data_IF_597449050570
#
_entry.id   IF_597449050570
#
_cell.length_a   1.000
_cell.length_b   1.000
_cell.length_c   1.000
_cell.angle_alpha   90.00
_cell.angle_beta   90.00
_cell.angle_gamma   90.00
#
_symmetry.space_group_name_H-M   'P 1'
#
loop_
_entity.id
_entity.type
_entity.pdbx_description
1 polymer ?
#
# COMPACT_ATOMS: atom_id res chain seq x y z
N UNK A 1 -20.46 -20.31 -0.64
CA UNK A 1 -19.28 -20.66 -0.02
C UNK A 1 -18.47 -19.20 -0.61
N UNK A 2 -18.46 -19.01 -1.69
CA UNK A 2 -17.76 -17.96 -2.17
C UNK A 2 -18.37 -16.34 -2.41
N UNK A 3 -19.43 -16.23 -1.79
CA UNK A 3 -20.32 -15.28 -2.08
C UNK A 3 -19.99 -14.76 -0.24
N UNK A 4 -19.95 -15.70 0.86
CA UNK A 4 -19.78 -15.32 2.33
C UNK A 4 -17.85 -14.84 2.09
N UNK A 5 -17.36 -15.55 1.27
CA UNK A 5 -15.76 -15.28 1.37
C UNK A 5 -15.50 -13.56 0.71
N UNK A 6 -16.36 -12.96 -0.16
CA UNK A 6 -16.34 -12.05 -0.21
C UNK A 6 -16.98 -10.73 0.25
N UNK A 7 -18.27 -11.19 0.93
CA UNK A 7 -18.39 -10.32 1.61
C UNK A 7 -17.77 -9.84 3.24
N UNK A 8 -17.09 -10.82 3.96
CA UNK A 8 -15.93 -10.64 4.54
C UNK A 8 -14.70 -9.81 4.20
N UNK A 9 -14.57 -10.21 2.88
CA UNK A 9 -13.38 -9.15 2.00
C UNK A 9 -13.27 -7.98 2.27
N UNK A 10 -14.96 -7.55 1.49
CA UNK A 10 -15.71 -6.23 1.84
C UNK A 10 -16.12 -5.48 3.04
N UNK A 11 -16.34 -6.35 4.40
CA UNK A 11 -16.53 -5.66 5.21
C UNK A 11 -14.82 -5.44 5.88
N UNK A 12 -14.00 -6.08 5.55
CA UNK A 12 -12.38 -5.82 5.64
C UNK A 12 -12.17 -4.73 5.04
N UNK A 13 -12.58 -4.55 3.45
CA UNK A 13 -11.75 -2.79 3.26
C UNK A 13 -12.65 -1.94 4.01
N UNK A 14 -14.04 -1.94 4.38
CA UNK A 14 -14.62 -1.00 5.10
C UNK A 14 -13.98 -1.21 6.53
N UNK A 15 -13.49 -1.89 7.27
CA UNK A 15 -13.24 -1.26 8.09
C UNK A 15 -12.13 -0.78 7.98
N UNK A 16 -10.83 -0.88 7.23
CA UNK A 16 -9.45 -0.15 6.57
C UNK A 16 -9.67 1.26 5.86
N UNK A 17 -11.03 1.12 5.39
CA UNK A 17 -11.38 2.16 4.60
C UNK A 17 -12.31 3.37 5.63
N UNK A 18 -12.88 2.98 6.38
CA UNK A 18 -13.66 3.87 7.49
C UNK A 18 -12.57 4.22 8.49
N UNK A 19 -11.36 3.49 9.08
CA UNK A 19 -10.22 4.06 9.82
C UNK A 19 -9.76 5.23 8.95
N UNK A 20 -9.24 5.20 7.90
CA UNK A 20 -8.78 5.77 6.89
C UNK A 20 -10.06 7.09 6.29
N UNK A 21 -11.07 6.80 6.15
CA UNK A 21 -12.11 7.84 6.49
C UNK A 21 -12.17 8.79 7.22
N UNK A 22 -11.71 8.21 8.94
CA UNK A 22 -11.73 9.13 9.63
C UNK A 22 -10.77 9.52 10.05
N UNK A 23 -9.67 9.73 9.35
CA UNK A 23 -8.16 10.28 9.05
C UNK A 23 -8.06 11.23 8.21
N UNK A 24 -9.11 11.13 7.17
CA UNK A 24 -8.29 12.03 5.61
C UNK A 24 -9.78 13.09 5.53
N UNK A 25 -9.19 14.32 5.37
CA UNK A 25 -9.97 15.46 5.13
C UNK A 25 -10.38 15.46 3.71
N UNK A 26 -9.96 14.46 3.01
CA UNK A 26 -10.89 14.15 1.04
C UNK A 26 -11.06 13.03 0.86
N UNK A 27 -11.88 12.99 -0.21
CA UNK A 27 -12.85 11.74 -0.36
C UNK A 27 -11.83 10.60 -0.77
N UNK A 28 -12.44 9.38 -0.52
CA UNK A 28 -11.49 8.08 -0.80
C UNK A 28 -12.00 7.43 -2.28
N UNK A 29 -11.00 7.04 -3.07
CA UNK A 29 -11.71 6.68 -4.33
C UNK A 29 -11.22 4.89 -4.36
N UNK A 30 -11.95 3.95 -3.79
CA UNK A 30 -12.14 2.38 -3.89
C UNK A 30 -12.10 2.10 -5.75
N UNK A 31 -11.25 1.67 -5.88
CA UNK A 31 -11.52 1.18 -7.54
C UNK A 31 -11.81 -0.44 -7.14
N UNK A 32 -12.54 -0.72 -7.79
CA UNK A 32 -12.48 -2.51 -7.39
C UNK A 32 -12.09 -3.26 -8.85
N UNK A 33 -11.32 -3.50 -9.21
CA UNK A 33 -11.21 -4.47 -10.11
C UNK A 33 -11.55 -6.16 -10.72
N UNK A 34 -12.27 -6.10 -11.55
CA UNK A 34 -13.35 -7.09 -11.56
C UNK A 34 -14.36 -7.87 -10.99
N UNK A 35 -15.08 -7.16 -10.23
CA UNK A 35 -15.48 -7.41 -9.41
C UNK A 35 -17.26 -6.85 -9.53
N UNK A 36 -18.36 -7.30 -9.31
CA UNK A 36 -20.03 -6.41 -9.82
C UNK A 36 -20.19 -5.62 -8.76
N UNK A 37 -20.05 -4.47 -9.37
CA UNK A 37 -20.42 -3.74 -7.70
C UNK A 37 -21.38 -3.93 -7.68
N UNK A 38 -22.68 -4.19 -7.57
CA UNK A 38 -23.88 -4.77 -7.55
C UNK A 38 -24.28 -5.16 -5.73
N UNK A 39 -22.89 -5.97 -5.48
CA UNK A 39 -22.86 -6.63 -4.64
C UNK A 39 -22.52 -5.76 -3.33
N UNK A 40 -21.90 -4.88 -3.54
CA UNK A 40 -21.35 -3.33 -2.75
C UNK A 40 -22.21 -2.71 -2.55
N UNK A 41 -22.66 -2.38 -3.51
CA UNK A 41 -24.16 -1.38 -3.46
C UNK A 41 -25.52 -1.93 -2.85
N UNK A 42 -25.56 -3.45 -2.46
CA UNK A 42 -26.55 -4.33 -1.97
C UNK A 42 -26.18 -3.96 -0.34
N UNK A 43 -25.32 -4.42 -0.06
CA UNK A 43 -24.63 -4.48 1.32
C UNK A 43 -24.40 -3.05 1.88
N UNK A 44 -23.59 -2.00 1.30
CA UNK A 44 -23.18 -0.53 1.62
C UNK A 44 -23.48 0.24 0.62
N UNK A 45 -24.95 0.29 0.13
CA UNK A 45 -25.12 1.34 -0.48
C UNK A 45 -25.50 2.92 0.18
N UNK A 46 -25.66 2.49 1.43
CA UNK A 46 -26.05 4.02 2.03
C UNK A 46 -24.80 4.96 2.66
N UNK A 47 -23.54 3.85 2.42
CA UNK A 47 -22.19 4.30 2.71
C UNK A 47 -21.27 4.73 0.93
N UNK A 48 -21.92 4.21 0.24
CA UNK A 48 -20.91 4.11 -1.41
C UNK A 48 -21.75 4.70 -2.11
N UNK A 49 -21.40 5.29 -3.14
CA UNK A 49 -21.44 5.64 -4.53
C UNK A 49 -21.03 5.23 -5.59
N UNK A 50 -21.70 5.08 -6.54
CA UNK A 50 -20.29 4.53 -8.39
C UNK A 50 -20.39 6.15 -8.90
N UNK A 51 -19.15 5.59 -9.17
CA UNK A 51 -18.53 6.71 -10.56
C UNK A 51 -19.67 6.72 -11.20
N UNK A 52 -20.44 6.06 -12.04
CA UNK A 52 -20.87 6.60 -13.11
C UNK A 52 -22.59 7.29 -12.75
N UNK A 53 -22.90 7.00 -11.07
CA UNK A 53 -24.45 7.88 -10.25
C UNK A 53 -23.68 9.25 -10.22
N UNK A 54 -22.63 9.62 -10.23
CA UNK A 54 -21.92 10.59 -9.82
C UNK A 54 -21.28 11.54 -10.41
N UNK A 55 -20.51 11.09 -11.31
CA UNK A 55 -19.64 11.37 -12.73
C UNK A 55 -18.13 11.51 -11.83
N UNK A 56 -18.08 10.75 -10.78
CA UNK A 56 -16.50 11.51 -9.74
C UNK A 56 -16.77 11.96 -9.07
N UNK A 57 -18.03 12.82 -8.37
CA UNK A 57 -18.48 13.87 -7.48
C UNK A 57 -18.96 13.42 -6.59
N UNK A 58 -18.47 12.34 -5.38
CA UNK A 58 -19.40 11.62 -4.77
C UNK A 58 -20.01 12.76 -3.91
N UNK A 59 -21.50 12.49 -3.29
CA UNK A 59 -21.66 13.38 -1.73
C UNK A 59 -20.80 13.37 -0.83
N UNK A 60 -21.10 14.40 0.16
CA UNK A 60 -19.84 14.18 1.90
C UNK A 60 -20.21 12.81 2.35
N UNK A 61 -19.31 12.09 3.02
CA UNK A 61 -19.37 11.43 3.92
C UNK A 61 -19.93 10.14 2.73
N UNK A 62 -19.60 9.81 1.43
CA UNK A 62 -19.98 8.50 0.60
C UNK A 62 -18.31 7.69 0.19
N UNK A 63 -17.98 6.89 0.24
CA UNK A 63 -17.30 6.44 -0.45
C UNK A 63 -17.51 5.99 -2.00
N UNK A 64 -16.57 6.41 -2.58
CA UNK A 64 -16.79 6.52 -3.91
C UNK A 64 -16.13 4.90 -4.41
N UNK A 65 -17.10 4.53 -5.45
CA UNK A 65 -16.29 2.91 -5.96
C UNK A 65 -16.38 2.97 -7.36
N UNK A 66 -15.85 2.92 -7.95
CA UNK A 66 -15.17 2.74 -9.38
C UNK A 66 -14.72 1.31 -10.11
N UNK A 67 -15.73 1.11 -10.61
CA UNK A 67 -15.66 -0.31 -11.52
C UNK A 67 -14.71 0.09 -12.75
N UNK A 68 -13.73 -1.04 -12.81
CA UNK A 68 -12.86 -0.43 -13.86
C UNK A 68 -12.12 -2.52 -14.22
N UNK A 69 -12.46 -2.47 -15.53
CA UNK A 69 -12.00 -3.79 -16.30
C UNK A 69 -10.13 -3.72 -16.20
N UNK A 70 -9.77 -4.75 -15.89
CA UNK A 70 -8.11 -5.23 -15.57
C UNK A 70 -7.37 -4.70 -16.32
N UNK A 71 -7.27 -4.88 -17.88
CA UNK A 71 -6.84 -4.68 -19.10
C UNK A 71 -6.34 -2.74 -18.84
N UNK A 72 -8.21 -2.16 -18.69
CA UNK A 72 -7.82 -0.57 -18.46
C UNK A 72 -7.28 0.18 -17.11
N UNK A 73 -7.55 -0.54 -15.99
CA UNK A 73 -6.71 -0.22 -15.12
C UNK A 73 -5.56 -0.13 -15.24
N UNK A 74 -4.98 -0.97 -15.58
CA UNK A 74 -3.68 -1.30 -15.89
C UNK A 74 -2.95 -0.03 -16.59
N UNK A 75 -3.74 0.38 -17.82
CA UNK A 75 -3.73 1.23 -18.20
C UNK A 75 -3.46 2.70 -17.98
N UNK A 76 -4.77 2.86 -16.70
CA UNK A 76 -4.99 4.03 -15.79
C UNK A 76 -4.29 4.01 -14.58
N UNK A 77 -3.64 2.83 -14.17
CA UNK A 77 -2.42 3.16 -13.08
C UNK A 77 -1.67 3.75 -13.46
N UNK A 78 -1.06 3.78 -14.91
CA UNK A 78 -0.14 4.17 -15.63
C UNK A 78 0.25 5.93 -15.35
N UNK A 79 -1.50 5.99 -16.29
CA UNK A 79 -1.91 7.77 -16.41
C UNK A 79 -2.42 8.06 -15.88
N UNK A 80 -3.11 7.93 -15.07
CA UNK A 80 -3.87 8.78 -14.22
C UNK A 80 -3.90 7.90 -12.45
N UNK A 81 -3.05 7.50 -12.25
CA UNK A 81 -2.52 7.09 -10.50
C UNK A 81 -3.42 8.06 -9.34
N UNK A 82 -3.47 9.16 -9.69
CA UNK A 82 -4.11 10.03 -8.69
C UNK A 82 -5.48 9.89 -8.59
N UNK A 83 -6.52 8.86 -9.34
CA UNK A 83 -7.17 8.69 -9.45
C UNK A 83 -8.51 7.65 -8.32
N UNK A 84 -6.73 6.79 -8.04
CA UNK A 84 -7.00 5.92 -6.96
C UNK A 84 -6.39 5.54 -5.57
N UNK A 85 -7.05 5.64 -4.52
CA UNK A 85 -6.83 5.57 -3.51
C UNK A 85 -6.71 3.78 -2.76
N UNK A 86 -7.98 3.16 -3.22
CA UNK A 86 -7.48 1.76 -2.52
C UNK A 86 -8.38 1.17 -3.63
N UNK A 87 -7.43 -0.10 -3.81
CA UNK A 87 -7.66 -0.96 -5.32
C UNK A 87 -7.96 -2.78 -4.58
N UNK A 88 -9.38 -2.98 -4.75
CA UNK A 88 -9.94 -3.67 -4.39
C UNK A 88 -9.78 -5.07 -5.61
N UNK A 89 -9.38 -6.39 -5.94
CA UNK A 89 -9.11 -7.42 -6.47
C UNK A 89 -9.22 -8.52 -6.23
N UNK A 90 -9.43 -9.23 -7.40
CA UNK A 90 -8.75 -11.02 -6.80
C UNK A 90 -7.42 -11.09 -6.66
N UNK A 91 -7.05 -12.48 -5.97
CA UNK A 91 -5.39 -12.33 -5.39
C UNK A 91 -4.56 -12.50 -6.62
N UNK A 92 -4.38 -13.09 -7.76
CA UNK A 92 -3.72 -13.40 -9.02
C UNK A 92 -3.35 -11.88 -9.50
N UNK A 93 -4.29 -10.85 -9.79
CA UNK A 93 -4.73 -9.76 -10.22
C UNK A 93 -3.87 -8.78 -9.12
N UNK A 94 -3.90 -9.15 -8.02
CA UNK A 94 -3.68 -8.19 -6.64
C UNK A 94 -2.17 -8.09 -6.85
N UNK A 95 -1.62 -9.52 -7.00
CA UNK A 95 -0.23 -9.85 -6.88
C UNK A 95 0.50 -9.17 -7.57
N UNK A 96 0.29 -9.27 -9.27
CA UNK A 96 0.43 -8.58 -10.36
C UNK A 96 0.81 -7.27 -10.39
N UNK A 97 -0.61 -6.31 -10.15
CA UNK A 97 -0.76 -4.88 -10.08
C UNK A 97 0.27 -4.41 -8.77
N UNK A 98 0.02 -5.05 -7.25
CA UNK A 98 1.03 -4.84 -6.60
C UNK A 98 2.31 -4.67 -6.79
N UNK A 99 3.05 -5.57 -7.47
CA UNK A 99 4.56 -5.52 -7.27
C UNK A 99 4.63 -4.74 -8.76
N UNK A 100 3.71 -3.99 -9.78
CA UNK A 100 3.87 -3.32 -10.89
C UNK A 100 4.05 -2.11 -10.47
N UNK A 101 3.22 -1.44 -9.24
CA UNK A 101 3.08 -0.41 -8.95
C UNK A 101 4.27 -0.31 -7.73
N UNK A 102 4.72 -1.08 -7.20
CA UNK A 102 6.15 -0.96 -6.42
C UNK A 102 6.31 -0.86 -7.26
N UNK A 103 7.26 -1.46 -8.24
CA UNK A 103 7.95 -1.19 -9.32
C UNK A 103 8.79 0.44 -9.64
N UNK A 104 6.51 0.82 -9.52
CA UNK A 104 6.97 2.25 -9.99
C UNK A 104 7.31 3.35 -8.51
N UNK A 105 7.62 3.36 -7.58
CA UNK A 105 7.79 3.59 -6.95
C UNK A 105 9.31 3.42 -5.87
N UNK A 106 9.74 2.62 -6.57
CA UNK A 106 11.58 2.30 -5.63
C UNK A 106 11.25 0.84 -5.99
N UNK A 107 10.71 0.10 -6.27
CA UNK A 107 10.88 -1.28 -6.36
C UNK A 107 10.23 -2.48 -5.24
N UNK A 108 10.08 -3.86 -5.21
CA UNK A 108 10.03 -4.25 -4.02
C UNK A 108 10.50 -4.28 -3.01
N UNK A 109 11.44 -3.75 -2.90
CA UNK A 109 12.58 -3.68 -1.58
C UNK A 109 11.22 -2.99 -0.73
N UNK A 110 10.78 -1.95 -0.71
CA UNK A 110 9.74 -1.62 0.00
C UNK A 110 8.55 -1.45 0.22
N UNK A 111 7.63 -2.57 -0.83
CA UNK A 111 6.27 -2.72 -0.75
C UNK A 111 6.14 -3.64 0.53
N UNK A 112 4.82 -3.12 1.41
CA UNK A 112 4.82 -4.33 2.73
C UNK A 112 3.66 -4.92 2.21
N UNK A 113 3.35 -6.17 2.92
CA UNK A 113 2.68 -7.10 2.58
C UNK A 113 1.93 -7.56 4.53
N UNK A 114 0.12 -8.04 4.45
CA UNK A 114 -0.23 -8.01 5.56
C UNK A 114 -1.28 -9.33 4.95
N UNK A 115 -1.60 -10.45 5.44
CA UNK A 115 -2.27 -11.47 5.92
C UNK A 115 -3.44 -11.45 6.93
N UNK A 116 -4.67 -10.68 6.84
CA UNK A 116 -5.54 -10.62 7.57
C UNK A 116 -7.04 -11.53 7.57
N UNK A 117 -7.35 -12.11 8.38
CA UNK A 117 -8.79 -12.84 8.96
C UNK A 117 -9.38 -11.48 9.96
N UNK A 118 -10.03 -11.03 8.97
CA UNK A 118 -11.00 -10.06 9.70
C UNK A 118 -12.22 -10.41 10.49
N UNK A 119 -12.17 -11.82 10.60
CA UNK A 119 -13.43 -12.42 11.35
C UNK A 119 -12.78 -12.79 12.73
N UNK A 120 -11.29 -13.26 13.02
CA UNK A 120 -11.36 -13.95 13.95
C UNK A 120 -9.99 -12.57 14.64
N UNK A 121 -9.58 -11.79 13.64
CA UNK A 121 -8.64 -10.50 14.00
C UNK A 121 -7.11 -11.08 14.17
N UNK A 122 -6.60 -12.81 13.98
CA UNK A 122 -5.81 -13.14 13.41
C UNK A 122 -4.81 -12.18 11.96
N UNK A 123 -3.54 -12.02 12.26
CA UNK A 123 -3.32 -11.06 11.38
C UNK A 123 -1.44 -11.80 11.00
N UNK A 124 -0.94 -11.98 9.54
CA UNK A 124 0.64 -12.07 9.56
C UNK A 124 1.20 -11.00 8.57
N UNK A 125 2.24 -10.22 8.97
CA UNK A 125 2.75 -9.40 8.61
C UNK A 125 3.90 -9.73 8.00
N UNK A 126 4.31 -9.42 6.41
CA UNK A 126 5.62 -9.72 6.25
C UNK A 126 5.73 -8.81 4.55
N UNK A 127 7.01 -9.30 4.72
CA UNK A 127 7.85 -8.66 3.54
C UNK A 127 7.01 -9.24 1.97
N UNK A 128 6.85 -8.90 1.02
CA UNK A 128 5.97 -9.07 -0.45
C UNK A 128 7.16 -9.89 -1.16
N UNK A 129 8.28 -9.50 -0.87
CA UNK A 129 9.54 -10.09 -1.75
C UNK A 129 9.50 -11.28 -1.11
N UNK A 130 10.26 -12.56 -1.76
CA UNK A 130 10.66 -13.80 -1.69
C UNK A 130 12.39 -13.63 -0.83
N UNK A 131 12.95 -14.66 -0.46
CA UNK A 131 14.37 -14.35 0.17
C UNK A 131 15.38 -14.00 -0.51
N UNK A 132 15.52 -13.63 -1.18
CA UNK A 132 16.63 -13.61 -2.56
C UNK A 132 17.75 -14.34 -1.92
N UNK A 133 18.02 -15.44 -2.28
CA UNK A 133 19.04 -16.01 -1.81
C UNK A 133 19.95 -16.09 -2.39
N UNK A 134 20.74 -15.33 -3.35
CA UNK A 134 21.60 -14.36 -4.23
C UNK A 134 22.18 -13.69 -3.56
N UNK A 135 21.48 -12.83 -2.85
CA UNK A 135 22.24 -11.78 -1.94
C UNK A 135 22.28 -12.22 -0.34
N UNK A 136 22.04 -13.50 0.44
CA UNK A 136 22.53 -13.67 1.50
C UNK A 136 23.79 -13.74 2.21
N UNK A 137 24.01 -13.02 3.07
CA UNK A 137 24.89 -12.64 3.71
C UNK A 137 25.97 -11.32 3.32
N UNK A 138 24.89 -11.03 2.12
CA UNK A 138 25.84 -9.35 1.60
C UNK A 138 25.75 -8.31 2.34
N UNK A 139 24.57 -7.61 3.33
CA UNK A 139 24.05 -6.98 4.26
C UNK A 139 23.69 -5.81 3.08
N UNK A 140 22.90 -6.48 2.05
CA UNK A 140 22.52 -5.43 0.66
C UNK A 140 21.26 -4.92 0.76
N UNK A 141 20.30 -6.07 0.40
CA UNK A 141 19.17 -5.45 0.29
C UNK A 141 18.45 -4.55 1.26
N UNK A 142 17.56 -3.50 0.31
CA UNK A 142 16.62 -2.85 1.02
C UNK A 142 15.60 -4.06 1.97
N UNK A 143 15.52 -3.08 3.14
CA UNK A 143 14.94 -3.84 4.51
C UNK A 143 13.54 -3.42 4.88
N UNK A 144 13.10 -2.25 3.74
CA UNK A 144 12.19 -1.03 3.81
C UNK A 144 11.01 -1.60 3.50
N UNK A 145 10.32 -3.05 3.08
CA UNK A 145 8.92 -3.43 3.14
C UNK A 145 9.24 -4.22 4.30
N UNK A 146 10.18 -4.85 5.18
CA UNK A 146 9.88 -5.49 6.28
C UNK A 146 9.69 -4.71 7.39
N UNK A 147 10.30 -3.46 6.80
CA UNK A 147 10.21 -2.23 8.34
C UNK A 147 8.73 -1.86 7.75
N UNK A 148 8.11 -1.64 6.53
CA UNK A 148 6.86 -1.48 6.36
C UNK A 148 5.66 -2.12 6.79
N UNK A 149 5.91 -3.25 6.64
CA UNK A 149 4.99 -4.59 6.99
C UNK A 149 5.15 -4.56 8.99
N UNK A 150 5.98 -4.50 9.35
CA UNK A 150 6.43 -3.92 10.66
C UNK A 150 5.10 -2.27 11.07
N UNK A 151 5.25 -1.67 10.07
CA UNK A 151 4.62 -0.62 10.64
C UNK A 151 2.75 -0.77 10.34
N UNK A 152 2.81 -1.48 9.02
CA UNK A 152 1.47 -1.76 9.21
C UNK A 152 0.85 -3.16 10.12
N UNK A 153 1.73 -3.83 11.26
CA UNK A 153 1.40 -4.59 12.04
C UNK A 153 1.31 -3.30 13.26
N UNK A 154 1.96 -2.38 13.58
CA UNK A 154 1.93 -1.36 14.59
C UNK A 154 0.91 -0.50 14.65
N UNK A 155 -0.03 -0.44 13.46
CA UNK A 155 -1.23 0.37 12.54
C UNK A 155 -2.22 -0.40 13.37
N UNK A 156 -2.26 -2.15 12.72
CA UNK A 156 -3.26 -2.85 13.12
C UNK A 156 -3.49 -3.13 14.70
N UNK A 157 -2.33 -2.72 15.60
CA UNK A 157 -1.89 -3.29 16.80
C UNK A 157 -2.95 -1.94 17.16
N UNK A 158 -3.09 -0.76 16.46
CA UNK A 158 -3.45 0.67 17.44
C UNK A 158 -2.48 1.46 17.84
N UNK A 159 -0.85 0.93 17.50
CA UNK A 159 0.20 1.70 17.95
C UNK A 159 0.74 2.47 17.07
N UNK A 160 -0.28 3.69 16.94
CA UNK A 160 0.07 4.62 15.53
C UNK A 160 0.86 5.56 15.64
N UNK A 161 1.02 5.84 17.18
CA UNK A 161 2.36 6.77 17.46
C UNK A 161 3.88 5.83 17.00
N UNK A 162 3.56 5.41 17.14
CA UNK A 162 4.97 3.96 16.61
C UNK A 162 5.17 4.22 15.39
N UNK A 163 3.97 3.67 14.47
CA UNK A 163 4.02 3.59 13.09
C UNK A 163 4.89 5.10 12.11
N UNK A 164 4.14 5.80 13.04
CA UNK A 164 4.08 7.27 11.97
C UNK A 164 5.72 7.61 12.68
N UNK A 165 6.81 7.72 13.62
CA UNK A 165 7.95 7.70 14.02
C UNK A 165 8.87 7.07 12.69
N UNK A 166 8.77 5.86 12.54
CA UNK A 166 9.49 4.97 11.44
C UNK A 166 9.21 5.10 10.36
N UNK A 167 7.81 5.74 9.90
CA UNK A 167 7.86 6.23 8.25
C UNK A 167 8.78 7.68 8.59
N UNK A 168 8.28 8.45 9.42
CA UNK A 168 9.18 9.68 9.48
C UNK A 168 10.66 9.58 9.43
N UNK A 169 11.00 8.65 9.94
CA UNK A 169 12.38 8.00 10.00
C UNK A 169 12.86 7.79 8.75
N UNK A 170 12.12 6.70 7.98
CA UNK A 170 12.79 6.37 6.80
C UNK A 170 12.47 7.54 5.88
N UNK A 171 11.30 7.96 5.80
CA UNK A 171 11.06 9.15 4.88
C UNK A 171 12.38 10.20 4.98
N UNK A 172 12.89 10.78 6.09
CA UNK A 172 13.98 11.78 6.56
C UNK A 172 15.00 11.02 5.51
N UNK A 173 15.62 9.35 6.16
CA UNK A 173 17.01 8.90 5.89
C UNK A 173 16.40 8.63 3.81
N UNK A 174 15.56 8.88 3.21
CA UNK A 174 15.36 8.59 1.97
C UNK A 174 15.61 10.02 1.08
N UNK A 175 14.53 11.28 1.91
CA UNK A 175 14.83 12.20 1.21
C UNK A 175 16.46 12.97 1.30
N UNK A 176 17.12 12.91 2.45
CA UNK A 176 18.70 12.86 2.55
C UNK A 176 19.31 12.26 1.46
N UNK A 177 18.73 11.46 1.19
CA UNK A 177 19.85 10.21 0.07
C UNK A 177 20.69 9.62 0.71
N UNK A 178 20.76 9.21 2.42
CA UNK A 178 21.11 7.81 2.64
C UNK A 178 20.35 6.68 2.59
N UNK A 179 20.97 6.09 2.04
CA UNK A 179 19.85 4.90 1.50
C UNK A 179 20.58 3.65 1.05
N UNK A 180 19.96 2.64 0.91
CA UNK A 180 20.55 1.31 -0.53
C UNK A 180 20.87 1.14 -1.23
N UNK A 181 21.29 0.24 -1.95
CA UNK A 181 21.98 0.15 -3.20
C UNK A 181 20.81 0.63 -4.56
N UNK A 182 19.70 0.56 -4.19
CA UNK A 182 18.32 0.21 -4.88
C UNK A 182 18.28 1.40 -5.33
N UNK A 183 17.55 2.71 -3.85
CA UNK A 183 17.29 3.13 -4.23
C UNK A 183 18.64 4.62 -4.46
N UNK A 184 19.97 4.04 -4.14
CA UNK A 184 21.03 5.10 -4.52
C UNK A 184 21.46 4.92 -6.00
N UNK A 185 20.91 3.77 -7.03
CA UNK A 185 21.05 3.76 -8.27
C UNK A 185 20.20 4.63 -9.05
N UNK A 186 18.55 4.37 -8.43
CA UNK A 186 17.35 5.08 -8.88
C UNK A 186 17.78 6.98 -8.81
N UNK A 187 18.33 7.46 -8.15
CA UNK A 187 18.56 8.35 -7.53
C UNK A 187 19.65 9.17 -8.10
N UNK A 188 20.68 8.12 -8.14
CA UNK A 188 21.72 8.41 -9.56
C UNK A 188 21.22 8.41 -11.19
N UNK A 189 20.58 7.87 -11.71
CA UNK A 189 19.74 7.50 -13.11
C UNK A 189 18.70 8.98 -13.22
N UNK A 190 18.22 9.89 -11.73
CA UNK A 190 17.72 10.67 -11.98
C UNK A 190 18.29 11.64 -11.60
N UNK A 191 20.04 11.85 -11.61
CA UNK A 191 20.56 12.98 -11.27
C UNK A 191 21.28 13.46 -10.14
N UNK A 192 21.02 13.07 -9.13
CA UNK A 192 21.39 13.25 -7.93
C UNK A 192 22.81 12.83 -7.58
N UNK A 193 23.53 13.45 -6.87
CA UNK A 193 24.96 13.73 -6.83
C UNK A 193 25.52 13.59 -5.61
N UNK A 194 24.08 13.99 -4.50
CA UNK A 194 24.56 13.58 -3.05
C UNK A 194 24.25 12.39 -2.19
N UNK A 195 23.87 11.38 -3.24
CA UNK A 195 23.49 10.15 -2.65
C UNK A 195 24.59 9.37 -1.91
N UNK A 196 24.41 8.85 -0.56
CA UNK A 196 25.05 8.18 -0.05
C UNK A 196 24.49 6.48 0.00
N UNK A 197 25.18 5.54 -0.50
CA UNK A 197 24.63 4.17 -0.81
C UNK A 197 25.40 3.64 0.59
N UNK A 198 24.44 3.04 1.47
CA UNK A 198 24.51 2.48 2.79
C UNK A 198 24.33 0.98 2.59
N UNK A 199 24.84 0.08 3.53
CA UNK A 199 24.24 -1.24 4.00
C UNK A 199 22.59 -1.67 4.56
N UNK A 200 22.18 -2.69 4.15
CA UNK A 200 21.15 -2.99 5.08
C UNK A 200 20.55 -2.94 5.99
N UNK A 201 22.21 -2.93 7.25
CA UNK A 201 21.87 -3.15 8.50
C UNK A 201 22.11 -1.36 9.07
N UNK A 202 23.16 -0.66 8.00
CA UNK A 202 23.29 0.53 8.15
C UNK A 202 21.56 1.59 8.33
N UNK A 203 21.20 0.95 7.12
CA UNK A 203 19.62 1.94 6.80
C UNK A 203 19.26 1.88 7.74
N UNK A 204 18.93 0.36 8.43
CA UNK A 204 17.95 0.74 9.36
C UNK A 204 18.58 0.97 11.05
N UNK A 205 19.91 1.47 11.01
CA UNK A 205 20.60 2.74 12.39
C UNK A 205 19.81 4.27 11.62
N UNK A 206 20.13 4.39 10.51
CA UNK A 206 19.84 5.63 9.82
C UNK A 206 17.99 6.32 10.23
N UNK A 207 17.66 5.39 9.95
CA UNK A 207 15.91 5.42 10.33
C UNK A 207 15.87 5.90 11.65
N UNK A 208 16.22 4.80 12.41
CA UNK A 208 16.28 5.00 13.96
C UNK A 208 16.53 6.38 14.33
N UNK A 209 17.97 6.69 14.02
CA UNK A 209 18.57 8.19 14.02
C UNK A 209 17.62 8.95 13.54
N UNK A 210 16.71 8.67 12.33
CA UNK A 210 15.52 10.59 12.40
C UNK A 210 14.52 10.32 12.80
N UNK A 211 14.06 9.08 13.80
CA UNK A 211 13.17 9.20 14.48
C UNK A 211 12.80 10.18 15.78
N UNK A 212 14.05 10.62 15.97
CA UNK A 212 14.07 11.74 17.21
C UNK A 212 13.62 13.31 16.34
#
# INVERSE_FOLDING_TARGET
KMVNEVGERLRAIEREVGTAIQELDRQVVAAVVTFPFDGVKKEFGDKTVAWDDCGGNPPAAKLLIKDVIADNFLQQSLTRPAEYDVIATMNLNGDYISDALAAQVGGLGIAPGANINYVSGHACFEATHGTAPKYAGQDKVNPGSVILSGVMMLDYMGWVEAARLIEKGMAKAINVGTVTYDFARLMREEGRTDVKEIKCSEFGHEIIKNMA
#
